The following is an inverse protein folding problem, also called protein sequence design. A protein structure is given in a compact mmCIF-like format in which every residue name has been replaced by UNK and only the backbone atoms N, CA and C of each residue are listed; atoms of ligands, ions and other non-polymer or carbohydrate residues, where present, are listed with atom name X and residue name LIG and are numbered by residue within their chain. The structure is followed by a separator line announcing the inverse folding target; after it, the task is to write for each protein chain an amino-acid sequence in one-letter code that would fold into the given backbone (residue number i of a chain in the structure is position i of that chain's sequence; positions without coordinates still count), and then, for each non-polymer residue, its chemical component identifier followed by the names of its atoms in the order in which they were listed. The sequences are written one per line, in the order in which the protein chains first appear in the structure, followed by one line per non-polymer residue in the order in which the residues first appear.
data_IF_580681339168
#
_entry.id   IF_580681339168
#
_cell.length_a   1.000
_cell.length_b   1.000
_cell.length_c   1.000
_cell.angle_alpha   90.00
_cell.angle_beta   90.00
_cell.angle_gamma   90.00
#
_symmetry.space_group_name_H-M   'P 1'
#
loop_
_entity.id
_entity.type
_entity.pdbx_description
1 polymer ?
#
# COMPACT_ATOMS: atom_id res chain seq x y z
N UNK A 1 5.44 -42.76 52.63
CA UNK A 1 5.06 -42.16 51.18
C UNK A 1 5.45 -40.50 51.04
N UNK A 2 6.38 -40.29 50.01
CA UNK A 2 6.76 -39.38 49.58
C UNK A 2 5.85 -39.14 48.49
N UNK A 3 4.50 -38.75 48.62
CA UNK A 3 3.65 -38.11 46.87
C UNK A 3 3.36 -36.44 47.41
N UNK A 4 3.87 -36.25 46.61
CA UNK A 4 3.27 -34.46 46.73
C UNK A 4 4.37 -33.35 46.27
N UNK A 5 5.68 -33.94 45.74
CA UNK A 5 6.56 -32.91 45.29
C UNK A 5 6.53 -32.64 43.52
N UNK A 6 6.02 -33.21 42.76
CA UNK A 6 5.19 -33.43 41.42
C UNK A 6 4.56 -32.54 41.00
N UNK A 7 3.65 -31.60 41.73
CA UNK A 7 2.65 -31.06 41.39
C UNK A 7 3.07 -29.51 40.82
N UNK A 8 3.15 -28.79 41.40
CA UNK A 8 3.90 -27.15 40.86
C UNK A 8 4.88 -26.94 39.85
N UNK A 9 6.18 -27.95 40.21
CA UNK A 9 6.82 -27.87 38.74
C UNK A 9 6.44 -27.87 37.44
N UNK A 10 5.41 -29.10 38.00
CA UNK A 10 4.64 -29.66 36.17
C UNK A 10 3.82 -28.64 35.46
N UNK A 11 2.97 -28.08 36.74
CA UNK A 11 2.15 -26.63 36.32
C UNK A 11 2.86 -25.38 35.95
N UNK A 12 3.62 -25.23 36.69
CA UNK A 12 4.89 -23.90 36.33
C UNK A 12 5.00 -24.10 34.36
N UNK A 13 5.75 -25.53 34.13
CA UNK A 13 6.29 -25.77 33.14
C UNK A 13 5.16 -26.28 32.01
N UNK A 14 4.26 -26.60 32.15
CA UNK A 14 2.51 -26.15 31.59
C UNK A 14 2.38 -24.91 30.99
N UNK A 15 2.20 -24.20 32.15
CA UNK A 15 2.27 -23.07 32.21
C UNK A 15 3.06 -21.77 31.02
N UNK A 16 4.12 -22.33 31.16
CA UNK A 16 5.46 -21.74 30.66
C UNK A 16 5.41 -21.99 28.78
N UNK A 17 5.04 -22.97 28.68
CA UNK A 17 5.01 -23.71 27.84
C UNK A 17 3.35 -23.22 27.06
N UNK A 18 2.71 -23.01 27.63
CA UNK A 18 1.45 -22.53 26.76
C UNK A 18 1.92 -20.99 26.41
N UNK A 19 2.19 -20.57 27.12
CA UNK A 19 2.35 -18.69 27.18
C UNK A 19 3.57 -19.21 25.67
N UNK A 20 4.57 -19.65 25.47
CA UNK A 20 5.79 -19.84 24.27
C UNK A 20 4.92 -19.86 23.48
N UNK A 21 3.82 -20.93 23.77
CA UNK A 21 3.25 -21.37 22.38
C UNK A 21 2.74 -19.94 21.70
N UNK A 22 1.97 -19.61 22.92
CA UNK A 22 1.08 -18.41 22.64
C UNK A 22 1.45 -17.06 22.39
N UNK A 23 2.96 -16.81 22.53
CA UNK A 23 4.01 -15.70 22.13
C UNK A 23 4.40 -16.21 20.22
N UNK A 24 4.89 -17.56 20.36
CA UNK A 24 5.16 -17.98 19.45
C UNK A 24 4.05 -17.70 17.91
N UNK A 25 2.58 -18.16 18.53
CA UNK A 25 1.34 -18.13 17.63
C UNK A 25 1.46 -16.35 17.22
N UNK A 26 1.09 -15.28 18.40
CA UNK A 26 1.15 -14.11 18.14
C UNK A 26 2.13 -13.79 17.03
N UNK A 27 3.66 -14.02 17.55
CA UNK A 27 4.57 -13.50 16.64
C UNK A 27 4.45 -13.83 14.74
N UNK A 28 4.11 -15.32 14.69
CA UNK A 28 3.46 -16.03 13.73
C UNK A 28 2.55 -15.32 12.57
N UNK A 29 1.49 -14.97 13.63
CA UNK A 29 0.56 -14.55 12.82
C UNK A 29 0.59 -13.10 13.09
N UNK A 30 1.29 -12.45 13.79
CA UNK A 30 1.77 -10.53 13.12
C UNK A 30 2.95 -10.61 12.09
N UNK A 31 3.22 -11.44 11.64
CA UNK A 31 4.62 -11.61 10.71
C UNK A 31 3.99 -12.29 9.69
N UNK A 32 2.95 -13.10 9.72
CA UNK A 32 1.94 -13.43 8.40
C UNK A 32 1.21 -12.39 8.29
N UNK A 33 0.30 -11.84 9.10
CA UNK A 33 -0.22 -10.34 8.86
C UNK A 33 0.57 -9.27 7.58
N UNK A 34 1.85 -9.17 8.08
CA UNK A 34 2.49 -8.11 8.13
C UNK A 34 2.04 -6.49 8.10
N UNK A 35 3.03 -6.00 9.25
CA UNK A 35 2.26 -4.58 9.57
C UNK A 35 2.50 -3.80 8.02
N UNK A 36 0.96 -3.25 7.73
CA UNK A 36 1.00 -2.56 6.57
C UNK A 36 1.52 -1.02 6.48
N UNK A 37 2.27 -0.82 5.44
CA UNK A 37 3.13 0.70 5.24
C UNK A 37 1.84 1.24 5.11
N UNK A 38 1.72 2.63 5.77
CA UNK A 38 0.68 3.63 5.39
C UNK A 38 1.55 4.13 4.58
N UNK A 39 0.62 5.50 3.51
CA UNK A 39 1.35 6.66 2.72
C UNK A 39 -0.27 7.36 2.72
N UNK A 40 0.27 8.31 2.91
CA UNK A 40 -0.59 9.58 1.90
C UNK A 40 0.32 10.73 1.10
N UNK A 41 -0.76 10.26 0.09
CA UNK A 41 0.37 11.67 -0.83
C UNK A 41 -1.00 12.62 -1.42
N UNK A 42 -0.34 13.86 -1.94
CA UNK A 42 -1.45 14.71 -2.60
C UNK A 42 -1.16 14.93 -3.53
N UNK A 43 -2.63 14.62 -4.90
CA UNK A 43 -2.24 14.85 -6.04
C UNK A 43 -2.50 16.64 -6.20
N UNK A 44 -1.98 17.37 -7.13
CA UNK A 44 -1.89 18.76 -7.65
C UNK A 44 -1.68 18.79 -9.00
N UNK A 45 -2.14 19.16 -9.93
CA UNK A 45 -2.12 19.39 -11.37
C UNK A 45 -0.62 20.29 -11.10
N UNK A 46 -0.93 21.53 -10.15
CA UNK A 46 0.45 22.84 -9.79
C UNK A 46 1.49 22.18 -9.92
N UNK A 47 1.53 21.22 -8.74
CA UNK A 47 2.78 20.82 -8.33
C UNK A 47 3.17 19.62 -9.08
N UNK A 48 2.80 19.21 -10.25
CA UNK A 48 2.95 18.18 -11.33
C UNK A 48 4.38 18.21 -11.94
N UNK A 49 4.92 17.46 -12.32
CA UNK A 49 6.51 17.90 -12.93
C UNK A 49 6.48 18.17 -14.05
N UNK A 50 5.07 18.05 -14.95
CA UNK A 50 4.55 18.56 -16.40
C UNK A 50 3.43 18.93 -16.14
N UNK A 51 3.23 20.14 -16.62
CA UNK A 51 1.39 20.46 -16.73
C UNK A 51 0.64 19.24 -17.48
N UNK A 52 -0.44 18.22 -16.99
CA UNK A 52 -1.16 17.63 -17.70
C UNK A 52 -1.60 18.13 -18.96
N UNK A 53 -1.56 17.71 -20.14
CA UNK A 53 -1.50 17.88 -22.06
C UNK A 53 -2.76 18.05 -21.75
N UNK A 54 -3.28 18.63 -23.03
CA UNK A 54 -4.28 18.52 -23.88
C UNK A 54 -4.15 17.19 -24.65
N UNK A 55 -3.09 17.14 -25.31
CA UNK A 55 -2.69 15.92 -26.68
C UNK A 55 -2.33 14.61 -25.81
N UNK A 56 -1.48 14.38 -24.79
CA UNK A 56 -1.02 13.44 -23.98
C UNK A 56 -1.28 13.20 -22.28
N UNK A 57 -1.95 12.12 -21.60
CA UNK A 57 -1.64 11.82 -20.07
C UNK A 57 -0.11 12.34 -20.00
N UNK A 58 -0.15 12.77 -18.70
CA UNK A 58 1.58 12.61 -17.99
C UNK A 58 1.21 12.22 -16.90
N UNK A 59 2.43 10.88 -17.13
CA UNK A 59 2.97 9.88 -15.48
C UNK A 59 3.28 10.86 -14.44
N UNK A 60 3.24 10.45 -13.08
CA UNK A 60 4.19 10.73 -12.27
C UNK A 60 3.90 9.87 -10.85
N UNK A 61 4.91 9.86 -10.13
CA UNK A 61 5.67 9.11 -9.49
C UNK A 61 4.95 9.67 -7.78
N UNK A 62 3.71 9.37 -7.46
CA UNK A 62 3.69 10.03 -6.18
C UNK A 62 4.14 9.39 -5.00
N UNK A 63 4.35 8.44 -4.82
CA UNK A 63 5.40 7.83 -3.69
C UNK A 63 5.80 6.66 -4.09
N UNK A 64 6.66 6.39 -3.17
CA UNK A 64 8.06 5.37 -3.55
C UNK A 64 7.92 5.23 -1.88
N UNK A 65 8.51 3.70 -1.79
CA UNK A 65 9.11 3.27 -0.71
C UNK A 65 9.90 1.94 -0.78
N UNK A 66 10.90 2.59 -0.01
CA UNK A 66 11.46 3.47 1.03
C UNK A 66 11.60 4.47 0.22
N UNK A 67 11.53 5.51 1.74
CA UNK A 67 11.48 7.29 1.11
C UNK A 67 13.22 7.53 0.29
N UNK A 68 13.32 8.10 -0.89
CA UNK A 68 14.60 8.41 -1.49
C UNK A 68 14.81 7.26 -2.41
N UNK A 69 14.17 6.22 -2.79
CA UNK A 69 14.29 5.17 -3.75
C UNK A 69 13.88 5.76 -4.98
N UNK A 70 14.98 4.99 -6.17
CA UNK A 70 14.37 5.37 -7.88
C UNK A 70 13.04 4.55 -8.26
N UNK A 71 12.32 4.77 -8.86
CA UNK A 71 11.07 4.17 -9.21
C UNK A 71 11.58 3.49 -10.33
N UNK A 72 11.29 1.73 -10.40
CA UNK A 72 11.63 0.88 -11.25
C UNK A 72 13.34 0.33 -10.98
N UNK A 73 14.37 1.15 -10.21
CA UNK A 73 15.65 0.28 -9.84
C UNK A 73 16.02 0.06 -8.89
N UNK A 74 14.81 0.28 -7.81
CA UNK A 74 15.69 -0.17 -5.63
C UNK A 74 14.46 0.38 -5.27
N UNK A 75 12.62 0.38 -5.39
CA UNK A 75 11.80 0.53 -5.07
C UNK A 75 11.09 -0.69 -4.30
N UNK A 76 10.62 -1.09 -3.26
CA UNK A 76 9.92 -2.23 -2.87
C UNK A 76 8.49 -1.70 -3.58
N UNK A 77 8.43 -0.81 -3.78
CA UNK A 77 6.73 -0.08 -4.41
C UNK A 77 6.76 1.04 -4.63
N UNK A 78 6.36 1.39 -5.63
CA UNK A 78 5.92 2.77 -5.58
C UNK A 78 4.18 2.84 -6.42
N UNK A 79 3.78 3.94 -6.08
CA UNK A 79 2.33 4.65 -7.11
C UNK A 79 2.28 5.57 -7.81
N UNK A 80 2.07 5.45 -9.14
CA UNK A 80 1.87 6.52 -9.99
C UNK A 80 0.79 6.60 -11.03
N UNK A 81 0.51 8.18 -10.75
CA UNK A 81 -0.77 8.68 -11.05
C UNK A 81 -0.51 9.03 -12.63
N UNK A 82 -1.87 8.89 -13.87
CA UNK A 82 -1.43 9.18 -14.87
C UNK A 82 -2.66 10.50 -14.87
N UNK A 83 -2.09 11.92 -15.05
CA UNK A 83 -3.67 12.69 -15.51
C UNK A 83 -3.37 13.22 -16.76
N UNK A 84 -4.42 13.29 -17.34
CA UNK A 84 -4.79 14.04 -18.43
C UNK A 84 -6.01 15.63 -18.20
N UNK A 85 -5.56 16.37 -18.67
CA UNK A 85 -6.59 17.44 -18.55
C UNK A 85 -7.36 18.03 -19.95
N UNK A 86 -8.97 17.61 -20.12
CA UNK A 86 -10.29 18.15 -21.28
C UNK A 86 -10.95 19.59 -20.86
N UNK A 87 -9.68 20.48 -21.62
CA UNK A 87 -10.21 21.61 -21.23
C UNK A 87 -11.70 22.23 -21.84
N UNK A 88 -12.17 21.46 -22.60
CA UNK A 88 -13.87 21.88 -23.09
C UNK A 88 -14.51 21.22 -21.37
N UNK A 89 -14.44 20.58 -20.62
CA UNK A 89 -15.15 20.14 -19.41
C UNK A 89 -14.61 20.71 -18.06
N UNK A 90 -13.19 21.37 -18.40
CA UNK A 90 -12.76 21.63 -17.55
C UNK A 90 -11.83 20.76 -15.95
N UNK A 91 -12.16 19.15 -16.85
CA UNK A 91 -12.10 17.84 -15.98
C UNK A 91 -10.38 17.02 -16.33
N UNK A 92 -10.74 16.51 -14.94
CA UNK A 92 -8.70 15.77 -15.07
C UNK A 92 -9.33 13.83 -15.38
N UNK A 93 -8.74 13.44 -15.94
CA UNK A 93 -9.38 11.93 -15.89
C UNK A 93 -8.12 11.42 -15.62
N UNK A 94 -8.15 10.70 -14.42
CA UNK A 94 -7.12 9.76 -13.79
C UNK A 94 -7.03 8.66 -14.05
N UNK A 95 -5.80 8.00 -13.93
CA UNK A 95 -5.47 6.51 -13.72
C UNK A 95 -4.50 6.52 -12.89
N UNK A 96 -4.41 5.19 -11.80
CA UNK A 96 -3.78 5.18 -10.95
C UNK A 96 -3.11 3.93 -10.94
N UNK A 97 -1.68 3.30 -11.03
CA UNK A 97 -0.77 2.37 -11.40
C UNK A 97 -0.18 2.41 -9.57
N UNK A 98 0.08 0.96 -9.29
CA UNK A 98 1.12 0.52 -8.45
C UNK A 98 2.04 -0.37 -8.89
N UNK A 99 3.06 -0.44 -8.84
CA UNK A 99 4.35 -1.39 -9.17
C UNK A 99 4.82 -2.09 -7.60
N UNK A 100 5.89 -2.61 -7.86
CA UNK A 100 6.42 -3.54 -6.70
C UNK A 100 7.20 -4.42 -6.89
N UNK A 101 8.23 -4.71 -6.21
CA UNK A 101 8.93 -6.12 -6.32
C UNK A 101 7.69 -7.37 -5.91
N UNK A 102 7.90 -7.96 -6.61
CA UNK A 102 6.83 -9.47 -6.46
C UNK A 102 7.10 -10.11 -5.27
N UNK A 103 8.39 -10.46 -5.06
CA UNK A 103 9.25 -11.51 -3.62
C UNK A 103 8.72 -10.82 -2.65
N UNK A 104 8.42 -9.54 -2.70
CA UNK A 104 8.68 -8.56 -1.06
C UNK A 104 7.35 -8.14 -0.76
N UNK A 105 6.61 -7.70 -1.69
CA UNK A 105 5.22 -7.03 -1.65
C UNK A 105 4.36 -7.56 -2.12
N UNK A 106 3.33 -8.18 -1.51
CA UNK A 106 1.71 -8.82 -1.97
C UNK A 106 1.14 -8.30 -1.95
N UNK A 107 0.66 -7.18 -1.36
CA UNK A 107 -0.72 -6.44 -1.72
C UNK A 107 -0.62 -4.73 -1.76
N UNK A 108 -1.33 -3.86 -2.60
CA UNK A 108 -1.39 -2.69 -2.78
C UNK A 108 -2.49 -2.19 -2.37
N UNK A 109 -3.53 -1.21 -1.97
CA UNK A 109 -4.77 -0.85 -1.68
C UNK A 109 -4.23 0.75 -1.78
N UNK A 110 -4.95 1.35 -2.76
CA UNK A 110 -5.04 2.97 -2.86
C UNK A 110 -6.27 3.45 -2.72
N UNK A 111 -6.65 4.70 -1.88
CA UNK A 111 -7.94 5.31 -1.82
C UNK A 111 -7.51 6.68 -2.26
N UNK A 112 -8.23 7.27 -3.43
CA UNK A 112 -8.53 8.58 -3.37
C UNK A 112 -9.70 9.08 -2.76
N UNK A 113 -9.50 10.72 -3.06
CA UNK A 113 -10.18 11.83 -2.45
C UNK A 113 -11.53 11.15 -2.13
N UNK A 114 -11.92 11.45 -3.66
CA UNK A 114 -13.10 11.02 -4.07
C UNK A 114 -14.15 9.77 -3.88
N UNK A 115 -13.24 9.00 -3.13
CA UNK A 115 -13.67 7.85 -2.58
C UNK A 115 -13.35 6.61 -3.35
N UNK A 116 -12.92 6.75 -4.96
CA UNK A 116 -12.14 5.81 -5.41
C UNK A 116 -11.23 4.79 -5.24
N UNK A 117 -11.31 3.41 -5.03
CA UNK A 117 -10.28 2.35 -4.45
C UNK A 117 -9.42 1.67 -5.50
N UNK A 118 -8.44 1.10 -5.62
CA UNK A 118 -8.22 0.03 -6.57
C UNK A 118 -7.14 -0.62 -5.77
N UNK A 119 -6.83 -2.05 -6.05
CA UNK A 119 -6.27 -2.89 -5.18
C UNK A 119 -5.24 -3.79 -6.39
N UNK A 120 -4.26 -4.11 -5.69
CA UNK A 120 -3.11 -4.79 -6.64
C UNK A 120 -2.69 -6.05 -6.16
N UNK A 121 -2.88 -6.97 -5.92
CA UNK A 121 -1.94 -8.52 -5.86
C UNK A 121 -1.15 -8.79 -6.31
N UNK A 122 0.03 -8.97 -5.67
CA UNK A 122 1.59 -9.01 -6.45
C UNK A 122 1.79 -11.05 -6.84
N UNK A 123 2.15 -12.06 -7.28
CA UNK A 123 2.47 -10.62 -8.55
C UNK A 123 1.57 -10.54 -9.65
N UNK A 124 0.45 -11.10 -9.64
CA UNK A 124 -0.77 -11.02 -10.88
C UNK A 124 -1.07 -9.56 -11.28
N UNK A 125 -0.85 -8.64 -10.57
CA UNK A 125 -1.73 -7.16 -10.84
C UNK A 125 -0.28 -6.40 -11.49
N UNK A 126 0.78 -6.67 -11.19
CA UNK A 126 2.14 -6.00 -11.85
C UNK A 126 2.05 -4.86 -12.62
N UNK A 127 2.01 -3.95 -12.57
CA UNK A 127 2.04 -2.74 -14.15
C UNK A 127 0.14 -2.45 -13.99
N UNK A 128 -0.65 -3.19 -13.83
CA UNK A 128 -1.56 -2.80 -13.94
C UNK A 128 -2.47 -1.90 -13.33
N UNK A 129 -3.34 -1.03 -14.36
CA UNK A 129 -4.20 -0.31 -13.74
C UNK A 129 -5.59 -0.51 -13.01
N UNK A 130 -5.78 0.05 -11.78
CA UNK A 130 -7.23 -0.94 -10.88
C UNK A 130 -8.01 0.77 -10.68
N UNK A 131 -7.68 2.07 -10.95
CA UNK A 131 -8.33 2.83 -10.80
C UNK A 131 -8.41 3.28 -12.33
N UNK A 132 -9.43 3.56 -13.27
CA UNK A 132 -9.40 3.85 -14.30
C UNK A 132 -10.38 4.51 -15.06
N UNK A 133 -9.89 6.02 -15.21
CA UNK A 133 -10.71 6.74 -16.36
C UNK A 133 -11.32 7.28 -15.05
N UNK A 134 -11.11 7.51 -14.28
CA UNK A 134 -12.03 8.79 -13.00
C UNK A 134 -11.83 9.86 -13.71
N UNK A 135 -12.80 10.89 -13.38
CA UNK A 135 -12.98 12.28 -13.38
C UNK A 135 -12.81 13.32 -12.05
N UNK A 136 -11.61 14.05 -11.80
CA UNK A 136 -11.75 15.11 -11.04
C UNK A 136 -11.93 16.38 -11.59
N UNK A 137 -13.02 17.28 -10.91
CA UNK A 137 -13.06 18.87 -11.12
C UNK A 137 -11.56 19.57 -10.35
N UNK A 138 -11.27 20.46 -11.32
CA UNK A 138 -9.94 21.57 -10.68
C UNK A 138 -10.55 21.51 -9.05
N UNK A 139 -11.83 21.97 -8.77
CA UNK A 139 -12.36 21.74 -7.66
C UNK A 139 -12.17 21.36 -6.37
N UNK A 140 -11.60 19.67 -7.01
CA UNK A 140 -11.59 18.48 -5.95
C UNK A 140 -9.35 18.56 -5.89
N UNK A 141 -9.06 19.32 -6.19
CA UNK A 141 -7.55 19.41 -6.08
C UNK A 141 -6.92 20.27 -4.55
N UNK A 142 -6.02 20.37 -3.98
CA UNK A 142 -5.38 18.57 -3.88
C UNK A 142 -5.76 17.78 -3.34
N UNK A 143 -5.70 16.28 -4.42
CA UNK A 143 -6.50 15.76 -3.92
C UNK A 143 -5.64 14.33 -3.52
N UNK A 144 -6.25 14.31 -2.35
CA UNK A 144 -5.67 12.94 -1.07
C UNK A 144 -5.51 11.79 -1.54
N UNK A 145 -4.31 11.05 -1.60
CA UNK A 145 -4.45 9.63 -1.79
C UNK A 145 -3.59 8.70 -1.18
N UNK A 146 -4.35 8.06 -0.46
CA UNK A 146 -4.48 7.02 0.76
C UNK A 146 -3.63 5.60 0.20
N UNK A 147 -2.49 5.27 0.82
CA UNK A 147 -1.88 3.61 0.39
C UNK A 147 -1.90 2.93 1.59
N UNK A 148 -2.18 1.68 1.65
CA UNK A 148 -1.35 1.01 2.46
C UNK A 148 -0.94 -0.51 1.34
N UNK A 149 0.04 -0.69 1.73
CA UNK A 149 0.78 -1.75 1.24
C UNK A 149 1.25 -3.03 2.09
N UNK A 150 0.93 -4.20 2.01
CA UNK A 150 1.68 -5.21 2.51
C UNK A 150 2.43 -5.61 2.15
N UNK A 151 3.64 -5.90 3.16
CA UNK A 151 4.91 -7.28 2.60
C UNK A 151 4.58 -8.46 2.92
N UNK A 152 5.42 -9.38 2.40
CA UNK A 152 5.12 -10.78 2.00
C UNK A 152 6.14 -10.93 3.64
#
# INVERSE_FOLDING_TARGET
MKKGQGSIEYLVMVTVALILLALVFHYVYTSSKGVPITGITYIDPELSPEKPGYDHPVTWVVYKYPLGCEATKNCDFYVSVNLHYYPDTGKYRFWVYANGDSADTKKIRVRLCNGATGEWNFPEDKGKNKINGVYLHEDDFPCALSIMAWRR
#
